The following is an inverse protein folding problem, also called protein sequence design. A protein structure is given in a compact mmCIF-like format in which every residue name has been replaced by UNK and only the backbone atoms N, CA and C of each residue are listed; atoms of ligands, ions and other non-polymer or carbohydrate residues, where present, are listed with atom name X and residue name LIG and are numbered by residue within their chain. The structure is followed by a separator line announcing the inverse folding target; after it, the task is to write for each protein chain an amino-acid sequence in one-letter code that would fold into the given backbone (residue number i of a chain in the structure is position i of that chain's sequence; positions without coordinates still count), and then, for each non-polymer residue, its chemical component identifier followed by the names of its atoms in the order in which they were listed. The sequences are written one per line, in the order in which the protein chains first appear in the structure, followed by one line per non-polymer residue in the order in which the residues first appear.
data_IF_995515889699
#
_entry.id   IF_995515889699
#
_cell.length_a   1.000
_cell.length_b   1.000
_cell.length_c   1.000
_cell.angle_alpha   90.00
_cell.angle_beta   90.00
_cell.angle_gamma   90.00
#
_symmetry.space_group_name_H-M   'P 1'
#
loop_
_entity.id
_entity.type
_entity.pdbx_description
1 polymer ?
#
# COMPACT_ATOMS: atom_id res chain seq x y z
N UNK A 1 -5.59 5.92 23.01
CA UNK A 1 -4.08 4.99 22.32
C UNK A 1 -4.38 3.95 21.35
N UNK A 2 -4.42 3.77 20.48
CA UNK A 2 -4.54 2.81 19.86
C UNK A 2 -2.94 2.47 19.30
N UNK A 3 -2.59 1.37 19.91
CA UNK A 3 -1.57 0.62 19.12
C UNK A 3 -1.07 0.73 17.94
N UNK A 4 -0.48 1.25 17.47
CA UNK A 4 0.44 1.28 16.10
C UNK A 4 0.28 -0.48 15.57
N UNK A 5 -0.08 -1.17 15.79
CA UNK A 5 0.41 -1.91 14.97
C UNK A 5 1.18 -1.71 13.44
N UNK A 6 2.00 -1.07 13.81
CA UNK A 6 3.65 -0.92 12.29
C UNK A 6 3.60 -1.92 11.46
N UNK A 7 3.85 -1.89 10.20
CA UNK A 7 3.95 -2.62 9.21
C UNK A 7 4.21 -3.98 9.61
N UNK A 8 5.41 -4.37 10.55
CA UNK A 8 5.74 -5.21 10.81
C UNK A 8 4.32 -6.60 12.00
N UNK A 9 3.27 -5.92 12.27
CA UNK A 9 2.28 -6.43 12.41
C UNK A 9 1.39 -7.36 11.54
N UNK A 10 1.02 -6.71 10.68
CA UNK A 10 0.35 -7.07 9.25
C UNK A 10 1.51 -7.88 8.51
N UNK A 11 2.41 -7.98 8.58
CA UNK A 11 3.18 -8.99 7.99
C UNK A 11 3.42 -10.40 8.79
N UNK A 12 3.42 -10.01 9.95
CA UNK A 12 3.32 -11.42 10.80
C UNK A 12 1.71 -12.07 10.73
N UNK A 13 0.48 -11.54 10.55
CA UNK A 13 -0.64 -12.05 10.46
C UNK A 13 -0.04 -13.00 8.94
N UNK A 14 -0.07 -11.99 8.62
CA UNK A 14 0.53 -12.93 7.06
C UNK A 14 1.10 -13.86 6.72
N UNK A 15 2.10 -13.98 7.50
CA UNK A 15 3.19 -15.47 7.54
C UNK A 15 3.07 -16.19 8.07
N UNK A 16 1.97 -15.58 9.40
CA UNK A 16 1.87 -16.82 10.47
C UNK A 16 0.86 -18.33 10.30
N UNK A 17 0.40 -18.37 9.04
CA UNK A 17 -0.28 -19.81 8.65
C UNK A 17 0.55 -20.83 7.82
N UNK A 18 1.51 -20.11 6.92
CA UNK A 18 2.00 -20.04 6.03
C UNK A 18 3.81 -20.99 6.96
N UNK A 19 4.07 -20.05 7.89
CA UNK A 19 5.22 -20.61 8.75
C UNK A 19 4.58 -21.83 9.39
N UNK A 20 3.36 -21.52 9.95
CA UNK A 20 2.50 -22.82 11.07
C UNK A 20 2.27 -24.43 10.34
N UNK A 21 1.99 -23.74 8.45
CA UNK A 21 2.22 -25.00 7.78
C UNK A 21 3.52 -25.66 7.22
N UNK A 22 5.02 -24.95 7.45
CA UNK A 22 5.76 -25.44 7.45
C UNK A 22 6.48 -25.96 8.45
N UNK A 23 6.02 -25.28 9.88
CA UNK A 23 6.65 -25.53 10.79
C UNK A 23 5.81 -27.33 11.26
N UNK A 24 4.46 -27.29 11.02
CA UNK A 24 3.96 -28.27 11.34
C UNK A 24 4.27 -29.62 10.24
N UNK A 25 4.99 -29.40 8.99
CA UNK A 25 5.06 -30.14 8.07
C UNK A 25 6.51 -30.84 8.62
N UNK A 26 7.61 -30.06 9.17
CA UNK A 26 8.63 -29.86 9.49
C UNK A 26 8.81 -31.02 10.78
N UNK A 27 7.85 -29.86 11.86
CA UNK A 27 7.61 -31.03 13.24
C UNK A 27 7.29 -32.20 12.81
N UNK A 28 6.27 -32.84 12.04
CA UNK A 28 5.99 -33.79 11.47
C UNK A 28 6.73 -34.91 10.68
N UNK A 29 7.48 -34.42 10.30
CA UNK A 29 8.83 -35.15 9.27
C UNK A 29 9.51 -35.83 10.39
N UNK A 30 10.13 -34.23 11.22
CA UNK A 30 11.41 -35.29 12.53
C UNK A 30 10.71 -35.81 13.06
N UNK A 31 9.21 -35.66 13.89
CA UNK A 31 8.47 -36.86 14.44
C UNK A 31 8.46 -38.24 14.18
N UNK A 32 7.99 -38.17 12.41
CA UNK A 32 8.15 -39.55 11.73
C UNK A 32 9.13 -39.87 11.69
N UNK A 33 10.20 -39.74 11.14
CA UNK A 33 12.01 -39.80 11.54
C UNK A 33 12.40 -39.96 12.86
N UNK A 34 11.76 -39.59 14.01
CA UNK A 34 12.40 -39.86 15.14
C UNK A 34 11.40 -41.80 15.42
N UNK A 35 10.26 -41.75 15.14
CA UNK A 35 9.72 -42.99 15.47
C UNK A 35 10.95 -44.15 14.51
N UNK A 36 11.09 -43.74 13.10
CA UNK A 36 12.07 -44.63 12.58
C UNK A 36 13.05 -44.62 13.41
N UNK A 37 14.22 -43.92 13.41
CA UNK A 37 15.15 -43.55 13.92
C UNK A 37 15.14 -44.36 15.21
N UNK A 38 14.49 -44.57 16.21
CA UNK A 38 14.55 -44.96 17.29
C UNK A 38 13.83 -46.85 16.96
N UNK A 39 13.66 -47.22 16.47
CA UNK A 39 13.32 -48.10 15.48
C UNK A 39 14.67 -49.01 14.71
N UNK A 40 15.11 -48.15 14.11
CA UNK A 40 16.62 -48.56 13.26
C UNK A 40 17.85 -48.77 14.45
N UNK A 41 17.88 -47.79 15.68
CA UNK A 41 18.90 -47.89 16.32
C UNK A 41 18.94 -48.92 17.37
N UNK A 42 17.74 -49.13 17.66
CA UNK A 42 17.43 -50.45 18.29
C UNK A 42 17.39 -52.06 17.72
N UNK A 43 17.52 -51.68 16.42
CA UNK A 43 18.02 -52.72 15.68
C UNK A 43 19.59 -52.77 15.32
N UNK A 44 20.60 -51.76 15.30
CA UNK A 44 21.79 -52.08 15.25
C UNK A 44 22.23 -53.31 16.11
N UNK A 45 23.00 -53.68 15.69
CA UNK A 45 23.89 -55.35 15.85
C UNK A 45 25.52 -54.99 15.60
N UNK A 46 26.08 -55.48 16.75
CA UNK A 46 27.55 -56.09 15.99
C UNK A 46 27.11 -57.37 15.53
N UNK A 47 27.89 -57.57 14.32
CA UNK A 47 27.11 -59.25 13.61
C UNK A 47 27.30 -60.16 14.93
N UNK A 48 26.55 -61.45 14.45
CA UNK A 48 26.27 -62.46 15.11
C UNK A 48 26.59 -63.54 16.64
N UNK A 49 28.41 -62.68 16.47
CA UNK A 49 29.06 -63.46 17.24
C UNK A 49 29.58 -62.58 18.56
N UNK A 50 29.45 -60.96 18.87
CA UNK A 50 29.20 -60.73 19.88
C UNK A 50 28.11 -60.00 20.25
N UNK A 51 27.48 -60.94 21.43
CA UNK A 51 25.73 -61.14 21.83
C UNK A 51 25.72 -60.20 23.34
N UNK A 52 27.23 -59.91 24.02
CA UNK A 52 27.24 -59.59 25.41
C UNK A 52 27.88 -58.18 25.61
N UNK A 53 27.76 -57.20 24.69
CA UNK A 53 27.83 -55.84 24.16
C UNK A 53 26.84 -55.36 24.96
N UNK A 54 26.63 -55.31 25.76
CA UNK A 54 25.14 -54.15 26.47
C UNK A 54 24.94 -52.90 26.14
N UNK A 55 25.78 -52.07 24.84
CA UNK A 55 25.48 -51.10 25.06
C UNK A 55 24.81 -50.15 23.97
N UNK A 56 24.49 -51.58 23.11
CA UNK A 56 23.49 -50.70 21.68
C UNK A 56 22.08 -50.19 22.30
N UNK A 57 22.13 -49.40 23.37
CA UNK A 57 21.14 -48.31 22.98
C UNK A 57 20.88 -47.17 23.12
N UNK A 58 20.37 -46.80 21.81
CA UNK A 58 20.86 -45.69 21.90
C UNK A 58 19.70 -44.33 22.39
N UNK A 59 19.98 -43.30 22.87
CA UNK A 59 19.29 -42.49 23.29
C UNK A 59 18.54 -41.44 23.06
N UNK A 60 17.32 -41.28 23.36
CA UNK A 60 16.73 -40.23 22.40
C UNK A 60 17.28 -38.40 21.82
N UNK A 61 18.22 -38.35 22.19
CA UNK A 61 19.64 -37.30 22.44
C UNK A 61 20.37 -37.84 20.64
N UNK A 62 21.33 -39.28 21.03
CA UNK A 62 21.74 -39.79 19.71
C UNK A 62 20.32 -39.71 18.69
N UNK A 63 19.35 -40.61 18.79
CA UNK A 63 18.73 -40.28 18.02
C UNK A 63 18.02 -39.41 16.76
N UNK A 64 18.11 -37.83 17.69
CA UNK A 64 17.83 -36.44 17.09
C UNK A 64 18.95 -36.11 16.78
N UNK A 65 20.27 -36.38 16.79
CA UNK A 65 21.79 -35.93 16.38
C UNK A 65 21.82 -36.96 15.47
N UNK A 66 21.60 -38.21 15.17
CA UNK A 66 21.46 -39.11 13.50
C UNK A 66 20.40 -38.61 12.54
N UNK A 67 19.10 -38.29 13.11
CA UNK A 67 18.07 -37.56 12.35
C UNK A 67 18.49 -36.30 11.82
N UNK A 68 19.11 -35.55 12.31
CA UNK A 68 19.82 -33.90 12.00
C UNK A 68 20.46 -34.08 10.91
N UNK A 69 21.51 -35.03 10.98
CA UNK A 69 22.78 -34.86 9.86
C UNK A 69 22.39 -35.57 8.65
N UNK A 70 21.30 -36.87 9.07
CA UNK A 70 20.60 -37.38 7.77
C UNK A 70 19.73 -36.88 6.95
N UNK A 71 18.76 -36.26 7.56
CA UNK A 71 17.97 -35.07 6.81
C UNK A 71 18.60 -33.64 6.13
N UNK A 72 19.48 -33.65 6.86
CA UNK A 72 20.23 -32.08 5.93
C UNK A 72 21.14 -32.96 5.01
N UNK A 73 21.48 -34.07 5.08
CA UNK A 73 22.69 -34.35 4.10
C UNK A 73 23.76 -34.37 4.35
N UNK A 74 23.98 -33.86 5.58
CA UNK A 74 25.25 -33.72 6.41
C UNK A 74 26.04 -35.16 6.07
N UNK A 75 25.32 -36.39 6.61
CA UNK A 75 26.12 -37.56 7.17
C UNK A 75 27.24 -37.73 7.62
N UNK A 76 27.55 -37.39 9.36
CA UNK A 76 28.72 -37.98 9.95
C UNK A 76 28.71 -39.59 9.83
N UNK A 77 29.77 -39.97 9.38
CA UNK A 77 30.61 -41.78 9.23
C UNK A 77 30.52 -42.03 10.36
N UNK A 78 30.87 -41.18 11.68
CA UNK A 78 30.62 -41.55 13.33
C UNK A 78 29.46 -42.33 13.63
N UNK A 79 28.52 -42.38 13.11
CA UNK A 79 27.25 -42.98 13.84
C UNK A 79 26.94 -44.15 12.46
N UNK A 80 27.55 -44.57 11.36
CA UNK A 80 27.08 -45.63 10.36
C UNK A 80 28.25 -46.14 10.48
N UNK A 81 29.43 -45.93 11.00
CA UNK A 81 31.45 -46.71 10.40
C UNK A 81 31.27 -47.87 11.64
N UNK A 82 32.82 -47.74 11.14
CA UNK A 82 33.30 -49.27 11.83
C UNK A 82 34.03 -48.76 13.17
N UNK A 83 33.51 -49.15 14.37
CA UNK A 83 33.85 -48.82 15.80
C UNK A 83 35.67 -49.67 15.52
N UNK A 84 36.31 -48.95 16.24
CA UNK A 84 37.67 -49.83 16.57
C UNK A 84 37.45 -50.11 18.18
N UNK A 85 37.47 -51.58 18.43
CA UNK A 85 37.60 -52.35 19.99
C UNK A 85 39.10 -53.02 20.04
N UNK A 86 39.56 -52.21 21.03
CA UNK A 86 40.91 -52.82 22.39
C UNK A 86 40.23 -53.52 23.33
N UNK A 87 40.34 -54.95 23.56
CA UNK A 87 40.03 -55.58 24.87
C UNK A 87 41.73 -55.68 25.45
N UNK A 88 41.42 -55.12 26.69
CA UNK A 88 43.02 -55.22 28.11
C UNK A 88 42.08 -56.51 29.06
N UNK A 89 43.49 -56.79 29.79
CA UNK A 89 42.89 -57.69 30.56
C UNK A 89 43.33 -57.24 31.75
N UNK A 90 43.08 -57.19 33.11
CA UNK A 90 43.30 -56.61 34.04
C UNK A 90 44.48 -57.90 34.90
N UNK A 91 45.62 -57.28 34.92
CA UNK A 91 46.53 -58.28 35.41
C UNK A 91 46.51 -59.44 36.74
N UNK A 92 45.72 -58.11 37.74
CA UNK A 92 45.68 -58.82 39.10
C UNK A 92 43.93 -60.10 38.90
N UNK A 93 43.22 -59.42 38.22
CA UNK A 93 41.83 -60.21 38.48
C UNK A 93 41.38 -61.01 36.92
N UNK A 94 42.36 -60.99 35.74
CA UNK A 94 42.11 -62.13 34.70
C UNK A 94 40.91 -61.39 34.25
N UNK A 95 40.22 -60.18 34.60
CA UNK A 95 38.72 -59.74 33.74
C UNK A 95 39.35 -58.66 32.71
N UNK A 96 38.33 -59.17 31.57
CA UNK A 96 38.38 -58.07 30.44
C UNK A 96 38.01 -57.09 30.71
N UNK A 97 38.86 -55.99 29.80
CA UNK A 97 38.34 -54.66 29.86
C UNK A 97 38.02 -54.24 28.34
N UNK A 98 36.90 -53.96 27.93
CA UNK A 98 36.44 -53.44 26.34
C UNK A 98 36.33 -52.39 26.22
N UNK A 99 37.36 -51.17 25.04
CA UNK A 99 37.21 -50.08 25.13
C UNK A 99 37.51 -49.72 23.51
N UNK A 100 36.41 -48.77 23.44
CA UNK A 100 36.18 -48.82 21.46
C UNK A 100 36.35 -47.22 21.26
N UNK A 101 36.44 -46.70 19.93
CA UNK A 101 36.93 -45.53 19.42
C UNK A 101 36.61 -44.35 20.28
N UNK A 102 35.33 -44.57 20.49
CA UNK A 102 34.67 -43.19 21.21
C UNK A 102 35.00 -43.47 22.55
N UNK A 103 35.68 -44.15 23.03
CA UNK A 103 36.59 -44.02 24.71
C UNK A 103 37.50 -43.21 24.21
N UNK A 104 38.04 -43.12 23.44
CA UNK A 104 39.56 -42.95 22.46
C UNK A 104 40.83 -44.14 22.84
N UNK A 105 40.75 -45.41 22.26
CA UNK A 105 41.00 -46.70 22.69
C UNK A 105 42.56 -46.50 23.98
N UNK A 106 42.27 -45.39 25.10
CA UNK A 106 42.88 -45.47 25.92
C UNK A 106 43.09 -46.80 27.20
N UNK A 107 44.26 -46.86 27.40
CA UNK A 107 44.32 -48.47 28.54
C UNK A 107 43.76 -47.84 29.65
N UNK A 108 43.09 -48.75 30.58
CA UNK A 108 42.71 -48.43 31.94
C UNK A 108 43.98 -47.72 32.89
N UNK A 109 43.59 -47.17 33.76
CA UNK A 109 44.71 -46.36 34.61
C UNK A 109 45.20 -47.52 35.66
N UNK A 110 46.89 -47.77 35.40
CA UNK A 110 47.31 -48.67 35.72
C UNK A 110 48.20 -49.32 34.84
N UNK A 111 49.15 -50.14 34.94
CA UNK A 111 50.13 -51.29 34.32
C UNK A 111 49.77 -51.98 33.56
N UNK A 112 48.81 -51.74 32.58
CA UNK A 112 48.33 -52.95 31.94
C UNK A 112 49.31 -53.64 30.48
N UNK A 113 49.25 -54.88 30.22
CA UNK A 113 49.92 -55.50 29.35
C UNK A 113 49.34 -54.41 27.79
N UNK A 114 49.83 -54.70 26.51
CA UNK A 114 49.65 -54.39 25.71
C UNK A 114 48.48 -55.29 25.41
N UNK A 115 47.26 -54.73 24.34
CA UNK A 115 46.35 -55.45 24.56
C UNK A 115 45.60 -56.61 23.51
N UNK A 116 44.81 -57.45 24.21
CA UNK A 116 44.98 -58.98 23.89
C UNK A 116 44.41 -58.98 22.56
N UNK A 117 43.49 -57.88 21.91
CA UNK A 117 43.28 -57.73 20.67
C UNK A 117 42.60 -56.41 20.20
N UNK A 118 43.37 -56.12 19.29
CA UNK A 118 42.06 -55.37 18.42
C UNK A 118 41.93 -55.43 17.15
N UNK A 119 40.27 -54.80 16.94
CA UNK A 119 39.31 -55.31 15.91
C UNK A 119 38.59 -53.75 15.96
N UNK A 120 38.55 -54.63 14.43
CA UNK A 120 37.55 -53.43 13.86
C UNK A 120 36.35 -54.09 13.71
N UNK A 121 35.31 -53.15 14.49
CA UNK A 121 33.68 -53.89 14.31
C UNK A 121 32.83 -53.12 13.15
N UNK A 122 32.62 -53.82 12.27
CA UNK A 122 31.44 -53.19 11.37
C UNK A 122 30.06 -53.41 11.84
N UNK A 123 29.12 -52.04 11.57
CA UNK A 123 27.96 -52.62 12.33
C UNK A 123 27.54 -53.13 11.12
N UNK A 124 26.64 -54.31 11.46
CA UNK A 124 25.74 -54.45 10.66
C UNK A 124 24.43 -54.62 11.07
N UNK A 125 23.57 -53.31 9.87
CA UNK A 125 22.08 -53.10 9.21
C UNK A 125 21.71 -53.90 9.08
N UNK A 126 20.23 -54.18 9.39
CA UNK A 126 19.22 -55.14 8.49
C UNK A 126 19.00 -54.29 7.64
N UNK A 127 18.11 -54.90 6.69
CA UNK A 127 17.80 -54.57 5.05
C UNK A 127 16.67 -53.89 5.44
N UNK A 128 15.59 -53.77 6.60
CA UNK A 128 14.93 -53.22 6.87
C UNK A 128 15.07 -51.77 7.08
N UNK A 129 16.61 -51.54 8.03
CA UNK A 129 16.78 -50.50 8.27
C UNK A 129 17.42 -49.46 7.35
N UNK A 130 18.21 -50.09 7.09
CA UNK A 130 18.91 -49.51 5.24
C UNK A 130 18.05 -48.67 4.47
N UNK A 131 16.61 -50.18 3.73
CA UNK A 131 15.76 -49.52 3.17
C UNK A 131 15.02 -47.78 3.94
N UNK A 132 15.06 -48.06 5.12
CA UNK A 132 13.96 -47.04 5.85
C UNK A 132 14.29 -45.61 6.14
N UNK A 133 16.05 -45.73 6.92
CA UNK A 133 17.19 -44.45 6.17
C UNK A 133 17.10 -43.71 5.04
N UNK A 134 16.96 -45.11 3.66
CA UNK A 134 17.32 -44.52 1.96
C UNK A 134 15.86 -43.62 2.32
N UNK A 135 14.77 -44.44 2.64
CA UNK A 135 13.27 -43.39 2.05
C UNK A 135 12.95 -42.09 2.62
N UNK A 136 13.29 -42.34 4.08
CA UNK A 136 13.24 -40.84 5.18
C UNK A 136 14.37 -39.82 4.37
N UNK A 137 15.67 -40.23 4.14
CA UNK A 137 16.79 -39.28 3.49
C UNK A 137 15.87 -38.69 2.09
N UNK A 138 15.45 -39.65 1.23
CA UNK A 138 14.70 -39.14 0.08
C UNK A 138 13.62 -38.04 0.46
N UNK A 139 12.56 -38.37 0.96
CA UNK A 139 11.48 -37.42 1.98
C UNK A 139 11.57 -36.39 2.26
N UNK A 140 12.89 -36.65 3.42
CA UNK A 140 13.21 -35.46 3.93
C UNK A 140 13.71 -34.40 3.24
N UNK A 141 14.73 -34.21 2.36
CA UNK A 141 14.94 -33.80 0.82
C UNK A 141 13.91 -33.38 0.13
N UNK A 142 12.70 -34.12 -0.11
CA UNK A 142 11.67 -33.59 -0.25
C UNK A 142 10.66 -32.23 0.20
N UNK A 143 11.02 -32.81 1.16
CA UNK A 143 9.96 -32.07 2.15
C UNK A 143 11.14 -31.05 2.47
N UNK A 144 12.05 -30.69 2.43
CA UNK A 144 13.74 -29.39 2.58
C UNK A 144 13.33 -28.51 1.40
N UNK A 145 13.10 -29.31 0.42
CA UNK A 145 13.24 -28.29 -0.79
C UNK A 145 11.90 -27.89 -1.18
N UNK A 146 10.89 -28.51 -0.79
CA UNK A 146 9.64 -27.66 -1.17
C UNK A 146 9.25 -26.83 -0.33
N UNK A 147 10.14 -26.92 1.20
CA UNK A 147 9.70 -25.93 2.28
C UNK A 147 10.95 -24.32 1.85
N UNK A 148 12.02 -24.45 1.09
CA UNK A 148 12.51 -23.41 1.08
C UNK A 148 12.04 -22.95 -0.77
N UNK A 149 11.45 -23.47 -1.36
CA UNK A 149 10.76 -23.11 -2.66
C UNK A 149 9.42 -22.61 -2.39
N UNK A 150 8.55 -23.23 -0.96
CA UNK A 150 7.61 -22.39 -0.87
C UNK A 150 7.88 -20.67 0.05
N UNK A 151 9.10 -20.85 0.77
CA UNK A 151 9.62 -19.03 1.04
C UNK A 151 10.00 -18.69 0.03
N UNK A 152 10.93 -19.22 -1.17
CA UNK A 152 11.62 -18.98 -1.87
C UNK A 152 10.00 -17.98 -2.62
N UNK A 153 8.49 -18.64 -3.31
CA UNK A 153 7.70 -18.27 -3.47
C UNK A 153 6.81 -17.15 -3.60
N UNK A 154 7.41 -16.71 -1.59
CA UNK A 154 6.69 -16.06 -1.26
C UNK A 154 7.04 -14.81 -1.48
N UNK A 155 8.41 -14.82 -1.45
CA UNK A 155 9.16 -13.13 -2.00
C UNK A 155 8.81 -12.70 -3.04
N UNK A 156 9.09 -14.05 -3.94
CA UNK A 156 8.49 -13.56 -5.48
C UNK A 156 7.30 -12.92 -5.91
N UNK A 157 6.11 -13.55 -5.17
CA UNK A 157 4.43 -13.52 -5.52
C UNK A 157 4.38 -11.73 -4.44
N UNK A 158 5.26 -11.82 -3.53
CA UNK A 158 4.98 -10.42 -3.09
C UNK A 158 5.21 -9.14 -3.59
N UNK A 159 5.86 -8.84 -4.77
CA UNK A 159 6.25 -8.07 -5.26
C UNK A 159 5.57 -7.76 -6.40
N UNK A 160 5.14 -8.89 -7.19
CA UNK A 160 4.26 -9.18 -8.61
C UNK A 160 3.17 -8.59 -7.91
N UNK A 161 2.30 -8.77 -6.93
CA UNK A 161 1.02 -8.02 -7.16
C UNK A 161 0.86 -6.21 -6.92
N UNK A 162 2.22 -5.80 -6.59
CA UNK A 162 1.63 -4.61 -6.55
C UNK A 162 2.62 -4.12 -7.80
N UNK A 163 3.01 -4.77 -8.43
CA UNK A 163 4.07 -4.22 -9.60
C UNK A 163 2.63 -4.39 -11.13
N UNK A 164 1.70 -5.09 -10.98
CA UNK A 164 0.64 -5.46 -11.41
C UNK A 164 -0.57 -4.35 -11.13
N UNK A 165 -0.80 -3.73 -9.85
CA UNK A 165 -1.51 -3.24 -9.32
C UNK A 165 -1.68 -1.39 -10.32
N UNK A 166 0.20 -1.21 -9.74
CA UNK A 166 0.55 0.05 -10.52
C UNK A 166 0.54 -0.08 -12.03
N UNK A 167 0.56 -1.15 -12.95
CA UNK A 167 0.11 -0.93 -14.17
C UNK A 167 -1.29 -1.28 -14.60
N UNK A 168 -2.03 -2.02 -14.39
CA UNK A 168 -3.76 -1.33 -13.97
C UNK A 168 -4.10 0.26 -14.21
N UNK A 169 -3.50 0.69 -12.51
CA UNK A 169 -3.17 2.68 -12.78
C UNK A 169 -2.95 3.10 -13.95
N UNK A 170 -1.72 2.87 -14.39
CA UNK A 170 -1.12 3.29 -15.45
C UNK A 170 -1.54 2.98 -16.25
N UNK A 171 -2.59 1.90 -16.83
CA UNK A 171 -2.92 1.56 -17.80
C UNK A 171 -4.68 2.65 -18.07
N UNK A 172 -5.31 2.66 -16.84
CA UNK A 172 -6.44 3.16 -16.29
C UNK A 172 -6.22 4.77 -16.92
N UNK A 173 -5.22 5.50 -16.44
CA UNK A 173 -4.75 6.66 -16.63
C UNK A 173 -4.75 7.27 -17.80
N UNK A 174 -3.65 6.15 -18.82
CA UNK A 174 -3.58 6.67 -19.80
C UNK A 174 -5.05 6.59 -21.08
N UNK A 175 -5.48 6.05 -20.65
CA UNK A 175 -7.25 6.06 -21.05
C UNK A 175 -8.16 7.10 -20.00
N UNK A 176 -7.66 7.81 -19.77
CA UNK A 176 -8.20 9.32 -19.83
C UNK A 176 -8.11 10.10 -20.63
N UNK A 177 -9.13 11.03 -20.74
CA UNK A 177 -8.90 12.46 -21.28
C UNK A 177 -9.99 13.62 -20.78
N UNK A 178 -9.80 14.55 -20.53
CA UNK A 178 -10.15 15.70 -20.00
C UNK A 178 -10.45 16.01 -18.68
N UNK A 179 -9.54 15.40 -18.10
CA UNK A 179 -9.15 15.13 -16.39
C UNK A 179 -8.69 16.07 -15.65
N UNK A 180 -8.53 15.94 -15.31
CA UNK A 180 -8.10 17.31 -13.78
C UNK A 180 -6.26 16.34 -13.55
N UNK A 181 -5.58 16.76 -13.50
CA UNK A 181 -4.34 16.20 -12.72
C UNK A 181 -4.21 17.05 -11.34
N UNK A 182 -3.64 16.71 -10.57
CA UNK A 182 -3.28 17.19 -9.33
C UNK A 182 -2.36 16.87 -8.93
N UNK A 183 -0.93 18.08 -8.83
CA UNK A 183 0.40 17.99 -8.58
C UNK A 183 0.52 17.76 -6.82
N UNK A 184 0.74 17.23 -6.53
CA UNK A 184 1.32 16.98 -4.53
C UNK A 184 -0.30 16.61 -3.91
N UNK A 185 0.14 15.69 -3.24
CA UNK A 185 -1.28 14.86 -2.06
C UNK A 185 -0.77 15.44 -0.46
N UNK A 186 -0.26 16.66 -0.85
CA UNK A 186 -0.14 17.36 0.92
C UNK A 186 -1.96 17.56 0.70
N UNK A 187 -1.48 18.39 2.18
CA UNK A 187 -3.55 19.00 2.87
C UNK A 187 -4.02 19.80 1.98
N UNK A 188 -3.25 20.52 1.08
CA UNK A 188 -4.40 21.19 0.24
C UNK A 188 -4.87 20.21 -1.22
N UNK A 189 -4.02 19.85 -1.66
CA UNK A 189 -4.19 18.41 -2.74
C UNK A 189 -4.89 17.21 -2.56
N UNK A 190 -4.98 17.00 -0.93
CA UNK A 190 -5.75 15.54 -0.78
C UNK A 190 -7.34 15.98 -0.66
N UNK A 191 -7.48 17.27 -0.09
CA UNK A 191 -8.25 17.82 -0.21
C UNK A 191 -9.22 18.40 -1.53
N UNK A 192 -8.72 18.71 -2.30
CA UNK A 192 -8.89 18.97 -3.71
C UNK A 192 -9.05 17.70 -4.50
N UNK A 193 -8.40 16.55 -3.94
CA UNK A 193 -8.74 14.96 -4.87
C UNK A 193 -9.87 14.80 -4.44
N UNK A 194 -10.07 14.92 -3.03
CA UNK A 194 -11.69 14.11 -2.35
C UNK A 194 -13.34 15.13 -2.94
N UNK A 195 -12.60 16.25 -3.39
CA UNK A 195 -13.74 17.26 -3.48
C UNK A 195 -14.09 16.99 -5.32
N UNK A 196 -13.49 16.74 -5.98
CA UNK A 196 -12.95 16.15 -7.48
C UNK A 196 -13.37 15.27 -7.19
N UNK A 197 -13.87 13.95 -6.60
CA UNK A 197 -14.18 12.55 -6.39
C UNK A 197 -15.51 12.81 -5.96
N UNK A 198 -16.09 13.15 -4.92
CA UNK A 198 -16.95 13.88 -4.86
C UNK A 198 -18.54 14.38 -6.01
N UNK A 199 -17.37 15.11 -6.78
CA UNK A 199 -18.50 15.27 -8.22
C UNK A 199 -18.45 14.71 -9.11
N UNK A 200 -17.56 13.51 -8.67
CA UNK A 200 -17.81 12.33 -10.14
C UNK A 200 -17.36 12.50 -11.15
N UNK A 201 -15.93 13.54 -11.29
CA UNK A 201 -14.90 14.41 -11.75
C UNK A 201 -13.57 13.58 -11.49
N UNK A 202 -12.88 11.90 -11.55
CA UNK A 202 -12.24 11.57 -10.35
C UNK A 202 -10.65 12.22 -11.24
N UNK A 203 -9.97 12.77 -10.25
CA UNK A 203 -8.75 13.10 -11.16
C UNK A 203 -7.68 12.18 -10.95
N UNK A 204 -6.37 12.60 -11.28
CA UNK A 204 -5.09 11.86 -11.34
C UNK A 204 -4.26 12.73 -11.00
N UNK A 205 -3.88 12.00 -9.66
CA UNK A 205 -3.20 12.72 -8.51
C UNK A 205 -1.43 12.24 -8.70
N UNK A 206 -0.73 13.40 -9.12
CA UNK A 206 1.36 12.85 -8.74
C UNK A 206 1.61 12.83 -7.81
N UNK A 207 2.59 12.36 -7.11
CA UNK A 207 2.68 12.44 -5.86
C UNK A 207 4.58 11.67 -5.32
N UNK A 208 5.18 11.92 -5.13
CA UNK A 208 6.45 11.66 -5.02
C UNK A 208 7.24 11.25 -3.76
N UNK A 209 5.97 11.76 -2.55
CA UNK A 209 6.06 11.32 -0.82
C UNK A 209 5.34 10.09 -0.87
N UNK A 210 6.03 9.08 -0.79
CA UNK A 210 5.34 7.35 -0.20
C UNK A 210 4.12 7.92 0.71
N UNK A 211 4.32 8.25 1.53
CA UNK A 211 3.72 8.73 2.98
C UNK A 211 2.29 8.80 2.64
N UNK A 212 2.45 10.31 1.77
CA UNK A 212 1.51 11.43 1.30
C UNK A 212 0.45 10.03 0.38
N UNK A 213 1.22 9.61 -0.48
CA UNK A 213 0.21 8.79 -1.31
C UNK A 213 -0.03 7.61 -0.60
N UNK A 214 -0.01 7.11 0.75
CA UNK A 214 -0.04 5.96 1.23
C UNK A 214 -1.39 6.30 1.82
N UNK A 215 -0.99 7.76 2.40
CA UNK A 215 -2.25 8.02 2.90
C UNK A 215 -3.91 8.22 2.03
N UNK A 216 -3.63 9.18 0.84
CA UNK A 216 -4.18 8.97 -0.13
C UNK A 216 -5.38 7.93 -0.33
N UNK A 217 -4.34 7.03 -0.70
CA UNK A 217 -4.65 5.78 -1.23
C UNK A 217 -5.50 4.80 0.01
N UNK A 218 -5.51 5.19 1.06
CA UNK A 218 -6.26 4.81 2.36
C UNK A 218 -7.49 5.55 2.48
N UNK A 219 -7.45 6.66 2.65
CA UNK A 219 -8.88 7.55 2.46
C UNK A 219 -9.52 7.36 1.40
N UNK A 220 -9.08 7.46 0.21
CA UNK A 220 -9.69 7.40 -1.16
C UNK A 220 -8.95 6.08 -2.05
N UNK A 221 -9.73 5.36 -2.15
CA UNK A 221 -9.20 4.15 -2.70
C UNK A 221 -9.33 4.05 -4.37
N UNK A 222 -10.40 4.68 -4.96
CA UNK A 222 -10.64 5.31 -6.15
C UNK A 222 -9.96 6.49 -6.76
N UNK A 223 -9.34 6.36 -6.29
CA UNK A 223 -8.72 7.67 -6.46
C UNK A 223 -7.25 7.75 -7.52
N UNK A 224 -6.83 7.73 -8.71
CA UNK A 224 -5.89 7.37 -9.47
C UNK A 224 -4.29 8.27 -9.42
N UNK A 225 -3.63 7.48 -9.70
CA UNK A 225 -1.73 8.23 -9.04
C UNK A 225 -0.85 7.94 -9.47
N UNK A 226 0.15 8.84 -9.79
CA UNK A 226 1.06 8.44 -10.63
C UNK A 226 2.45 8.84 -9.75
N UNK A 227 3.39 7.57 -9.62
CA UNK A 227 4.35 8.30 -8.38
C UNK A 227 5.59 8.92 -9.47
N UNK A 228 5.92 9.92 -8.56
CA UNK A 228 6.98 10.53 -9.43
C UNK A 228 6.83 12.30 -8.74
N UNK A 229 8.29 12.94 -9.17
CA UNK A 229 8.49 14.40 -9.35
C UNK A 229 7.53 15.38 -10.39
N UNK A 230 6.37 15.93 -9.30
CA UNK A 230 5.55 16.41 -10.37
C UNK A 230 6.56 17.84 -11.45
N UNK A 231 7.63 18.09 -11.28
CA UNK A 231 8.59 18.80 -11.63
C UNK A 231 9.09 18.17 -12.72
N UNK A 232 9.03 17.16 -13.11
CA UNK A 232 9.41 15.93 -13.57
C UNK A 232 8.38 15.86 -14.78
N UNK A 233 9.09 16.61 -16.33
CA UNK A 233 8.15 16.43 -17.55
C UNK A 233 7.46 15.03 -18.04
N UNK A 234 8.25 14.27 -17.79
CA UNK A 234 8.11 12.67 -18.01
C UNK A 234 7.04 12.32 -17.11
N UNK A 235 7.08 12.66 -16.12
CA UNK A 235 6.03 12.13 -14.73
C UNK A 235 4.81 12.77 -15.15
N UNK A 236 4.51 13.97 -15.83
CA UNK A 236 3.56 14.83 -15.92
C UNK A 236 2.49 14.41 -17.26
N UNK A 237 3.69 13.80 -18.63
CA UNK A 237 3.32 13.08 -19.32
C UNK A 237 2.99 11.81 -19.14
N UNK A 238 3.24 11.14 -18.24
CA UNK A 238 2.76 9.89 -17.87
C UNK A 238 1.25 9.86 -16.92
N UNK A 239 1.43 11.34 -16.33
CA UNK A 239 -0.22 11.60 -15.60
C UNK A 239 -1.32 11.90 -16.83
N UNK A 240 -0.60 11.86 -18.20
CA UNK A 240 -1.75 12.45 -19.27
C UNK A 240 -1.54 14.53 -19.52
N UNK A 241 -0.68 14.73 -18.99
CA UNK A 241 -0.59 16.44 -19.58
C UNK A 241 -1.19 16.64 -20.49
N UNK A 242 -1.04 16.17 -22.01
CA UNK A 242 -1.26 16.62 -23.10
C UNK A 242 -2.79 17.01 -23.59
N UNK A 243 -3.11 15.63 -22.41
CA UNK A 243 -5.26 15.43 -22.80
C UNK A 243 -6.24 15.59 -21.81
N UNK A 244 -5.61 16.36 -20.68
CA UNK A 244 -5.86 17.04 -19.48
C UNK A 244 -6.67 17.77 -19.82
N UNK A 245 -7.59 17.95 -18.75
CA UNK A 245 -8.95 19.74 -19.26
C UNK A 245 -8.39 20.43 -18.27
N UNK A 246 -7.34 20.40 -16.51
CA UNK A 246 -7.00 21.21 -16.04
C UNK A 246 -5.64 20.28 -15.14
N UNK A 247 -5.26 21.37 -14.45
CA UNK A 247 -4.03 21.33 -13.72
C UNK A 247 -4.45 22.00 -12.33
N UNK A 248 -3.70 21.26 -11.04
CA UNK A 248 -3.99 21.98 -9.71
C UNK A 248 -2.33 21.57 -9.36
N UNK A 249 -1.92 23.21 -9.30
CA UNK A 249 -0.44 22.57 -8.63
C UNK A 249 -0.47 22.82 -6.75
N UNK A 250 -0.37 21.78 -6.26
CA UNK A 250 -0.48 21.81 -4.76
C UNK A 250 0.70 22.24 -4.03
N UNK A 251 2.21 21.77 -4.57
CA UNK A 251 3.40 21.73 -3.94
C UNK A 251 3.76 22.87 -2.69
N UNK A 252 4.60 22.03 -2.07
CA UNK A 252 4.70 23.21 -0.72
C UNK A 252 5.84 24.24 -1.32
N UNK A 253 6.67 24.29 -1.74
CA UNK A 253 7.52 25.27 -2.80
C UNK A 253 6.79 25.89 -3.81
N UNK A 254 6.61 27.39 -3.69
CA UNK A 254 6.03 28.20 -4.61
C UNK A 254 7.24 28.15 -5.83
N UNK A 255 8.47 28.08 -5.78
CA UNK A 255 9.43 27.22 -7.33
C UNK A 255 9.18 26.21 -8.16
N UNK A 256 8.79 24.98 -7.34
CA UNK A 256 8.11 24.16 -7.76
C UNK A 256 6.49 24.04 -8.64
N UNK A 257 5.70 24.69 -7.80
CA UNK A 257 5.01 25.32 -8.30
C UNK A 257 4.65 26.04 -10.31
N UNK A 258 5.27 27.00 -9.86
CA UNK A 258 6.55 27.74 -10.84
C UNK A 258 6.60 26.79 -12.07
N UNK A 259 7.68 25.70 -11.72
CA UNK A 259 7.60 25.03 -12.55
C UNK A 259 6.91 24.53 -13.31
N UNK A 260 5.84 23.47 -12.43
CA UNK A 260 4.88 22.85 -13.05
C UNK A 260 3.95 23.50 -13.75
N UNK A 261 3.59 24.91 -13.45
CA UNK A 261 2.80 25.69 -14.28
C UNK A 261 3.02 25.96 -15.66
N UNK A 262 4.58 26.64 -15.66
CA UNK A 262 5.52 27.05 -16.89
C UNK A 262 5.34 25.69 -18.09
N UNK A 263 6.20 24.17 -17.29
CA UNK A 263 5.99 22.93 -18.23
C UNK A 263 4.56 22.66 -18.83
N UNK A 264 3.42 23.01 -17.73
CA UNK A 264 1.77 22.35 -18.15
C UNK A 264 1.44 23.16 -19.08
N UNK A 265 2.02 24.82 -19.27
CA UNK A 265 1.36 25.48 -20.55
C UNK A 265 2.38 25.54 -21.73
N UNK A 266 3.58 25.18 -21.64
CA UNK A 266 4.06 24.68 -22.99
C UNK A 266 3.69 23.50 -23.94
N UNK A 267 3.47 22.50 -22.63
CA UNK A 267 2.54 21.20 -23.43
C UNK A 267 1.41 21.42 -23.74
N UNK A 268 0.94 22.03 -23.05
CA UNK A 268 -1.00 22.15 -23.23
C UNK A 268 -1.17 23.55 -23.12
N UNK A 269 -1.37 24.70 -23.69
CA UNK A 269 -1.57 25.57 -24.22
C UNK A 269 -3.42 26.03 -23.59
N UNK A 270 -3.80 25.19 -23.51
CA UNK A 270 -5.31 25.54 -23.69
C UNK A 270 -5.86 24.77 -21.88
N UNK A 271 -4.77 23.94 -21.70
CA UNK A 271 -5.11 23.44 -20.19
C UNK A 271 -5.14 24.50 -19.17
N UNK A 272 -6.40 24.37 -18.38
CA UNK A 272 -6.85 25.47 -17.41
C UNK A 272 -5.75 24.93 -16.30
N UNK A 273 -4.89 25.71 -15.65
CA UNK A 273 -3.98 25.70 -14.49
C UNK A 273 -4.17 26.53 -13.52
N UNK A 274 -4.91 25.74 -12.74
CA UNK A 274 -4.43 26.40 -11.22
C UNK A 274 -3.23 25.75 -10.30
N UNK A 275 -3.16 26.85 -9.34
CA UNK A 275 -1.91 26.97 -8.21
C UNK A 275 -2.03 27.58 -7.18
N UNK A 276 -1.73 26.73 -6.28
CA UNK A 276 -1.42 27.02 -4.46
C UNK A 276 -0.25 28.51 -5.06
N UNK A 277 -0.48 28.79 -3.59
CA UNK A 277 0.96 30.18 -3.49
C UNK A 277 1.22 30.35 -2.05
N UNK A 278 2.43 30.41 -1.37
CA UNK A 278 2.49 30.69 -0.18
C UNK A 278 2.44 31.78 0.36
N UNK A 279 2.36 32.91 -0.62
CA UNK A 279 2.74 34.74 -0.36
C UNK A 279 2.17 35.34 -1.62
N UNK A 280 1.75 35.97 -1.60
CA UNK A 280 0.46 37.22 -1.93
C UNK A 280 1.80 37.44 -3.45
N UNK A 281 2.88 37.90 -2.75
CA UNK A 281 4.43 37.69 -3.91
C UNK A 281 4.50 36.75 -5.08
N UNK A 282 4.48 35.54 -4.36
CA UNK A 282 4.60 34.25 -5.29
C UNK A 282 3.25 33.97 -5.86
N UNK A 283 2.29 34.20 -5.72
CA UNK A 283 1.00 34.51 -6.45
C UNK A 283 0.80 35.24 -7.78
N UNK A 284 1.50 36.66 -7.80
CA UNK A 284 1.60 37.61 -9.27
C UNK A 284 2.31 36.73 -10.03
N UNK A 285 3.41 36.15 -9.29
CA UNK A 285 4.85 35.78 -10.44
C UNK A 285 4.00 33.64 -10.84
N UNK A 286 3.38 33.14 -10.37
CA UNK A 286 2.45 32.64 -11.04
C UNK A 286 1.64 32.57 -11.68
N UNK A 287 0.67 34.11 -11.64
CA UNK A 287 -0.45 33.89 -12.66
C UNK A 287 0.62 34.84 -13.77
N UNK A 288 2.00 35.75 -13.70
CA UNK A 288 2.48 35.48 -14.62
C UNK A 288 3.19 34.84 -15.63
N UNK A 289 3.30 33.74 -14.87
CA UNK A 289 3.48 32.35 -15.90
C UNK A 289 2.93 31.75 -16.47
N UNK A 290 1.43 31.85 -15.97
CA UNK A 290 0.43 31.04 -16.50
C UNK A 290 -0.60 30.52 -16.16
N UNK A 291 -0.65 30.41 -14.56
CA UNK A 291 -1.59 29.81 -13.74
C UNK A 291 -3.06 30.86 -13.99
N UNK A 292 -4.34 30.45 -14.71
CA UNK A 292 -5.31 31.11 -14.95
C UNK A 292 -6.08 31.63 -13.45
N UNK A 293 -5.96 30.74 -12.02
CA UNK A 293 -6.28 31.34 -11.01
C UNK A 293 -5.11 30.90 -10.00
N UNK A 294 -4.93 31.78 -8.94
CA UNK A 294 -4.07 31.37 -7.78
C UNK A 294 -4.43 31.48 -6.52
N UNK A 295 -4.13 30.42 -5.67
CA UNK A 295 -5.23 30.39 -4.16
C UNK A 295 -3.57 30.44 -3.57
N UNK A 296 -4.09 31.34 -2.68
CA UNK A 296 -3.22 31.29 -1.28
C UNK A 296 -4.14 30.66 0.04
N UNK A 297 -3.58 29.61 0.44
CA UNK A 297 -4.44 29.09 1.46
C UNK A 297 -4.33 29.30 3.22
N UNK A 298 -2.97 29.90 3.29
CA UNK A 298 -2.76 30.35 4.58
C UNK A 298 -3.19 32.24 4.38
N UNK A 299 -3.32 32.68 3.14
CA UNK A 299 -4.16 33.97 3.67
C UNK A 299 -5.37 34.06 3.60
N UNK A 300 -6.17 33.11 2.68
CA UNK A 300 -7.82 32.73 2.97
C UNK A 300 -8.17 32.17 4.38
N UNK A 301 -7.08 31.11 4.84
CA UNK A 301 -7.75 30.91 6.57
C UNK A 301 -7.90 31.56 7.51
N UNK A 302 -6.29 32.40 7.28
CA UNK A 302 -6.48 33.54 8.28
C UNK A 302 -7.50 34.68 7.81
N UNK A 303 -7.53 35.23 7.03
CA UNK A 303 -8.82 35.99 6.43
C UNK A 303 -10.27 35.47 7.32
N UNK A 304 -10.04 33.46 6.85
CA UNK A 304 -11.32 33.15 7.31
C UNK A 304 -11.59 32.80 9.19
N UNK A 305 -10.44 32.94 9.56
CA UNK A 305 -10.30 32.75 10.79
C UNK A 305 -11.22 34.59 11.71
N UNK A 306 -10.03 35.46 11.30
CA UNK A 306 -10.08 36.51 11.48
C UNK A 306 -11.92 37.24 11.58
N UNK A 307 -12.62 36.16 10.37
CA UNK A 307 -14.09 36.69 10.34
C UNK A 307 -14.75 36.26 10.73
N UNK A 308 -14.60 35.24 10.80
CA UNK A 308 -15.49 34.19 12.36
C UNK A 308 -15.58 34.94 13.61
N UNK A 309 -14.30 35.61 14.45
CA UNK A 309 -13.82 36.04 15.03
C UNK A 309 -14.65 37.41 15.58
N UNK A 310 -14.85 38.12 14.14
CA UNK A 310 -15.11 39.28 14.52
C UNK A 310 -16.62 39.50 13.85
N UNK A 311 -17.42 38.60 12.81
CA UNK A 311 -18.57 38.63 12.35
C UNK A 311 -18.74 36.58 12.47
N UNK A 312 -18.93 36.09 13.69
CA UNK A 312 -19.66 34.80 13.27
C UNK A 312 -20.79 34.48 12.74
N UNK A 313 -21.58 35.21 12.81
CA UNK A 313 -23.30 34.98 12.14
C UNK A 313 -22.89 35.28 10.22
N UNK A 314 -22.08 36.04 9.73
CA UNK A 314 -22.16 36.34 8.70
C UNK A 314 -21.47 35.43 7.97
N UNK A 315 -20.30 34.54 8.54
CA UNK A 315 -19.46 33.23 8.53
C UNK A 315 -20.40 32.17 8.41
N UNK A 316 -21.02 32.04 9.03
CA UNK A 316 -21.84 30.79 9.58
C UNK A 316 -23.04 30.79 8.66
N UNK A 317 -23.79 31.91 7.78
CA UNK A 317 -24.74 32.46 7.04
C UNK A 317 -23.95 31.85 5.78
N UNK A 318 -22.70 32.32 5.19
CA UNK A 318 -21.85 31.91 4.07
C UNK A 318 -21.91 30.30 3.88
N UNK A 319 -21.24 29.87 5.01
CA UNK A 319 -21.18 27.87 5.12
C UNK A 319 -22.16 27.36 4.85
N UNK A 320 -23.74 27.56 4.64
CA UNK A 320 -24.89 26.94 4.37
C UNK A 320 -24.92 27.33 2.53
N UNK A 321 -24.01 28.32 2.20
CA UNK A 321 -23.90 28.16 0.80
C UNK A 321 -23.05 27.19 0.03
N UNK A 322 -21.91 26.70 1.07
CA UNK A 322 -20.81 25.76 0.89
C UNK A 322 -21.39 24.74 0.72
N UNK A 323 -22.23 24.27 1.18
CA UNK A 323 -23.09 22.92 1.71
C UNK A 323 -22.07 22.12 2.58
N UNK A 324 -21.53 22.86 2.79
CA UNK A 324 -20.94 21.95 4.31
C UNK A 324 -21.76 21.69 5.67
N UNK A 325 -22.89 22.18 6.02
CA UNK A 325 -23.89 21.43 6.41
C UNK A 325 -24.91 20.98 5.85
N UNK A 326 -24.82 19.31 5.68
CA UNK A 326 -25.93 18.28 5.29
C UNK A 326 -27.31 18.43 5.58
N UNK A 327 -27.81 19.19 6.53
CA UNK A 327 -28.54 18.95 7.45
C UNK A 327 -29.78 20.01 8.17
N UNK A 328 -29.12 21.04 7.21
CA UNK A 328 -30.26 22.61 6.96
C UNK A 328 -30.55 22.98 5.90
N UNK A 329 -31.57 22.87 4.46
CA UNK A 329 -32.00 22.73 3.19
C UNK A 329 -30.71 23.59 2.71
N UNK A 330 -30.75 22.34 1.52
CA UNK A 330 -29.83 23.06 0.38
C UNK A 330 -30.12 24.05 -0.36
N UNK A 331 -29.58 25.22 -0.25
CA UNK A 331 -29.76 26.26 -0.80
C UNK A 331 -28.54 26.45 -1.47
N UNK A 332 -28.15 26.61 -2.58
CA UNK A 332 -27.07 26.63 -3.38
C UNK A 332 -27.32 28.35 -4.51
N UNK A 333 -25.83 28.92 -3.96
CA UNK A 333 -25.82 29.83 -4.53
C UNK A 333 -25.31 29.50 -5.96
N UNK A 334 -26.12 29.66 -7.13
CA UNK A 334 -25.57 29.52 -8.61
C UNK A 334 -26.07 30.50 -9.34
N UNK A 335 -24.56 30.83 -10.58
CA UNK A 335 -25.13 31.57 -11.92
C UNK A 335 -25.50 30.76 -12.77
N UNK A 336 -26.78 31.17 -13.62
CA UNK A 336 -27.32 31.04 -14.49
C UNK A 336 -27.25 31.74 -15.48
N UNK A 337 -27.10 31.38 -16.75
CA UNK A 337 -27.15 32.41 -18.09
C UNK A 337 -28.23 32.67 -18.81
N UNK A 338 -28.29 34.12 -19.34
CA UNK A 338 -29.51 34.01 -19.84
C UNK A 338 -29.21 33.48 -21.32
N UNK A 339 -30.06 32.54 -21.63
CA UNK A 339 -30.21 31.84 -22.84
C UNK A 339 -30.74 32.96 -23.70
N UNK A 340 -30.71 32.61 -25.56
CA UNK A 340 -30.95 33.36 -26.54
C UNK A 340 -32.73 32.98 -26.59
N UNK A 341 -32.51 31.85 -26.22
CA UNK A 341 -34.04 31.59 -25.84
C UNK A 341 -34.88 31.55 -24.93
N UNK A 342 -34.43 32.37 -24.03
CA UNK A 342 -35.38 32.96 -22.67
C UNK A 342 -36.07 33.97 -23.11
N UNK A 343 -37.55 33.06 -22.27
CA UNK A 343 -38.30 34.67 -22.89
C UNK A 343 -38.64 36.05 -21.71
N UNK A 344 -37.35 35.96 -21.07
CA UNK A 344 -36.79 37.18 -19.83
C UNK A 344 -36.02 38.17 -21.04
N UNK A 345 -35.31 37.79 -21.91
CA UNK A 345 -34.17 38.51 -22.90
C UNK A 345 -35.05 40.01 -23.03
N UNK A 346 -34.13 40.97 -23.04
CA UNK A 346 -34.21 42.17 -23.63
C UNK A 346 -35.42 42.92 -22.37
N UNK A 347 -35.83 42.16 -21.60
CA UNK A 347 -36.69 42.97 -20.46
C UNK A 347 -35.91 43.39 -19.01
N UNK A 348 -36.36 44.61 -18.37
CA UNK A 348 -36.16 44.78 -16.92
C UNK A 348 -36.32 44.01 -16.06
N UNK A 349 -35.45 44.12 -14.81
CA UNK A 349 -35.64 42.91 -13.87
C UNK A 349 -36.96 42.92 -13.08
N UNK A 350 -37.57 44.07 -13.52
CA UNK A 350 -38.69 44.57 -13.14
C UNK A 350 -40.15 44.21 -13.64
N UNK A 351 -39.71 44.34 -15.02
CA UNK A 351 -40.67 43.72 -16.36
C UNK A 351 -40.88 42.29 -16.45
N UNK A 352 -40.07 41.15 -15.64
CA UNK A 352 -39.56 40.18 -15.76
C UNK A 352 -40.35 39.25 -14.55
N UNK A 353 -41.23 40.29 -13.90
CA UNK A 353 -41.71 39.98 -12.41
C UNK A 353 -40.62 38.54 -11.97
N UNK A 354 -39.55 38.16 -11.89
CA UNK A 354 -38.97 37.31 -12.21
C UNK A 354 -39.40 36.66 -10.46
N UNK A 355 -39.18 37.41 -9.16
CA UNK A 355 -39.81 37.10 -8.02
C UNK A 355 -40.98 36.77 -7.82
N UNK A 356 -41.92 37.58 -8.52
CA UNK A 356 -43.34 36.79 -8.21
C UNK A 356 -43.59 35.25 -8.70
N UNK A 357 -43.00 35.21 -10.46
CA UNK A 357 -43.01 34.15 -11.28
C UNK A 357 -42.49 32.96 -10.52
N UNK A 358 -41.28 32.96 -9.68
CA UNK A 358 -40.30 31.90 -9.46
C UNK A 358 -40.52 31.77 -7.63
N UNK A 359 -40.68 32.91 -7.02
CA UNK A 359 -40.22 32.97 -5.53
C UNK A 359 -38.72 33.41 -5.54
N UNK A 360 -38.43 33.20 -6.20
CA UNK A 360 -36.79 33.84 -6.28
C UNK A 360 -36.55 35.45 -6.07
N UNK A 361 -35.00 35.75 -5.38
CA UNK A 361 -35.02 37.09 -5.46
C UNK A 361 -33.66 36.86 -6.35
N UNK A 362 -33.67 38.16 -7.36
CA UNK A 362 -31.97 38.12 -8.00
C UNK A 362 -30.99 39.20 -6.67
N UNK A 363 -30.22 38.00 -6.85
CA UNK A 363 -28.88 39.21 -5.83
C UNK A 363 -27.74 39.50 -6.50
N UNK A 364 -27.80 38.92 -7.26
CA UNK A 364 -26.70 39.73 -8.46
C UNK A 364 -27.17 39.28 -10.27
N UNK A 365 -26.24 40.59 -10.54
CA UNK A 365 -25.95 40.29 -12.57
C UNK A 365 -24.73 40.18 -12.75
N UNK A 366 -23.97 39.56 -13.63
CA UNK A 366 -23.25 39.77 -14.33
C UNK A 366 -23.08 39.96 -15.73
N UNK A 367 -23.08 41.30 -16.32
CA UNK A 367 -22.76 41.63 -17.66
C UNK A 367 -22.08 40.73 -18.06
N UNK A 368 -22.75 40.59 -19.90
CA UNK A 368 -21.99 40.12 -20.49
C UNK A 368 -19.94 40.76 -20.87
N UNK A 369 -19.28 39.99 -20.84
CA UNK A 369 -18.04 40.04 -20.81
C UNK A 369 -17.42 41.29 -19.25
N UNK A 370 -18.02 40.99 -18.47
CA UNK A 370 -17.52 41.83 -16.73
C UNK A 370 -17.39 40.58 -16.44
N UNK A 371 -16.50 40.67 -15.48
CA UNK A 371 -15.65 39.70 -14.84
C UNK A 371 -16.19 39.83 -13.33
N UNK A 372 -16.77 41.00 -12.95
CA UNK A 372 -17.09 41.45 -11.61
C UNK A 372 -18.72 41.05 -11.89
N UNK A 373 -19.47 40.67 -10.07
CA UNK A 373 -21.49 40.78 -10.47
C UNK A 373 -21.55 42.13 -10.08
N UNK A 374 -22.28 42.92 -10.21
CA UNK A 374 -23.60 43.69 -9.88
C UNK A 374 -24.40 43.20 -8.82
N UNK A 375 -23.83 43.45 -7.73
CA UNK A 375 -24.70 43.23 -6.47
C UNK A 375 -25.98 44.13 -5.87
N UNK A 376 -27.17 43.62 -5.79
CA UNK A 376 -28.36 44.02 -5.79
C UNK A 376 -28.90 44.77 -6.43
N UNK A 377 -28.89 44.01 -8.15
CA UNK A 377 -29.56 45.08 -8.81
C UNK A 377 -30.28 45.55 -8.87
N UNK A 378 -30.47 47.12 -10.04
CA UNK A 378 -31.93 47.91 -9.83
C UNK A 378 -32.47 47.22 -11.01
N UNK A 379 -33.84 47.49 -10.48
CA UNK A 379 -35.13 46.88 -11.02
C UNK A 379 -35.04 47.08 -12.68
N UNK A 380 -34.73 48.40 -12.81
CA UNK A 380 -34.73 49.19 -14.32
C UNK A 380 -32.94 48.53 -15.45
N UNK A 381 -32.87 47.01 -14.55
CA UNK A 381 -31.32 46.61 -15.24
C UNK A 381 -32.01 45.68 -16.17
N UNK A 382 -31.68 45.44 -17.63
CA UNK A 382 -31.55 44.67 -18.67
C UNK A 382 -31.21 43.47 -18.55
N UNK A 383 -32.16 42.44 -18.67
CA UNK A 383 -31.61 41.10 -19.16
C UNK A 383 -30.94 40.69 -20.76
N UNK A 384 -30.03 41.04 -20.63
CA UNK A 384 -29.10 40.41 -21.80
C UNK A 384 -28.82 39.15 -22.49
N UNK A 385 -28.83 38.89 -23.07
CA UNK A 385 -28.34 37.60 -23.52
C UNK A 385 -27.02 37.31 -23.04
N UNK A 386 -26.73 36.04 -22.41
CA UNK A 386 -25.32 36.18 -22.22
C UNK A 386 -25.10 36.79 -20.61
N UNK A 387 -25.64 37.49 -19.87
CA UNK A 387 -25.98 37.84 -19.02
C UNK A 387 -25.74 36.95 -17.91
N UNK A 388 -25.56 36.90 -16.47
CA UNK A 388 -25.45 35.69 -15.48
C UNK A 388 -26.16 36.17 -14.17
N UNK A 389 -27.33 35.60 -14.37
CA UNK A 389 -28.42 35.99 -13.01
C UNK A 389 -27.57 35.10 -11.74
N UNK A 390 -27.55 35.61 -10.74
CA UNK A 390 -26.52 34.98 -9.60
C UNK A 390 -27.83 34.99 -8.35
N UNK A 391 -28.29 34.14 -8.12
CA UNK A 391 -29.58 33.34 -6.85
C UNK A 391 -28.98 32.87 -6.01
N UNK A 392 -29.92 32.75 -5.14
CA UNK A 392 -29.77 31.56 -4.22
C UNK A 392 -31.43 30.64 -4.15
N UNK A 393 -31.28 29.13 -4.13
CA UNK A 393 -32.16 28.62 -4.16
C UNK A 393 -32.20 27.56 -3.85
N UNK A 394 -32.88 26.38 -3.57
CA UNK A 394 -32.76 24.48 -3.95
C UNK A 394 -32.89 24.47 -4.54
N UNK A 395 -32.60 23.20 -4.98
CA UNK A 395 -32.50 22.53 -6.14
C UNK A 395 -34.01 22.52 -7.16
N UNK A 396 -34.95 22.31 -6.41
CA UNK A 396 -36.35 22.53 -7.55
C UNK A 396 -36.44 24.42 -8.06
N UNK A 397 -36.29 25.59 -6.70
CA UNK A 397 -35.97 26.22 -7.66
C UNK A 397 -35.06 27.17 -8.30
N UNK A 398 -33.66 26.29 -7.90
CA UNK A 398 -32.90 26.45 -9.38
C UNK A 398 -33.34 25.54 -10.51
N UNK A 399 -34.31 24.60 -10.66
CA UNK A 399 -34.42 23.74 -11.92
C UNK A 399 -35.56 25.07 -12.70
N UNK A 400 -36.64 25.43 -12.18
CA UNK A 400 -37.42 26.92 -12.41
C UNK A 400 -36.82 27.88 -13.05
N UNK A 401 -35.56 28.09 -12.20
CA UNK A 401 -35.16 29.60 -12.75
C UNK A 401 -34.08 29.56 -14.37
N UNK A 402 -33.91 28.05 -14.20
CA UNK A 402 -33.04 27.35 -15.26
C UNK A 402 -34.23 27.50 -17.01
N UNK A 403 -35.23 26.98 -16.34
CA UNK A 403 -36.21 27.12 -17.40
C UNK A 403 -36.84 28.11 -18.14
N UNK A 404 -36.78 29.35 -17.26
CA UNK A 404 -37.10 30.69 -17.42
C UNK A 404 -35.44 31.61 -18.01
N UNK A 405 -34.60 31.35 -17.69
CA UNK A 405 -33.51 32.19 -17.67
C UNK A 405 -32.59 31.84 -19.22
N UNK A 406 -32.43 30.13 -19.41
CA UNK A 406 -31.95 29.59 -20.22
C UNK A 406 -33.11 29.31 -21.76
N UNK A 407 -34.09 29.27 -21.41
CA UNK A 407 -35.18 28.91 -22.10
C UNK A 407 -35.24 27.40 -22.70
N UNK A 408 -35.21 26.79 -21.66
CA UNK A 408 -34.88 25.14 -22.15
C UNK A 408 -36.14 24.61 -21.49
N UNK A 409 -37.11 24.56 -22.48
CA UNK A 409 -38.28 23.10 -21.63
C UNK A 409 -38.05 22.64 -22.09
N UNK A 410 -38.30 21.44 -20.34
CA UNK A 410 -37.85 20.50 -19.92
C UNK A 410 -38.30 19.09 -21.04
#
# INVERSE_FOLDING_TARGET
MPKDKGLYGGLLERIWPAFRLGLAAYILGVTAYYAVGCLTGMNARYGRDLADLDDDVWTLQHCIYAAGITFTTIGYEDELGTDEVKVYVHPATGRHHVYNSHDGLVPPPGDYPAPLAHLTLVRDYSLLTTLATVFIAVVGMGVLVYAVSAVTAFFVEGQHVELQALQRIRAQVARMEGHVIICGAGPTGTQAAERFFDAARPPVVVEQDPDHLAELRRLHPGVLWVRGDPTDMEVLHDAGLARAAGLVSCLPDDRDNLVVVVTARQENPSLRVMSRAESRESAERLRRAGAEEVVAPSFIGGMRMASEAIRPTVVRFLDGFLGQEEERHGFRFAGIRVGPASPLRGRTLDETRFGETTGLRVLALRLPGQRSFLYNPSPDEVLEVGCEVGLVADEEGLARARELLEGRTA
#
